data_IF_902622502204
#
_entry.id   IF_902622502204
#
_cell.length_a   1.000
_cell.length_b   1.000
_cell.length_c   1.000
_cell.angle_alpha   90.00
_cell.angle_beta   90.00
_cell.angle_gamma   90.00
#
_symmetry.space_group_name_H-M   'P 1'
#
loop_
_entity.id
_entity.type
_entity.pdbx_description
1 polymer ?
#
# COMPACT_ATOMS: atom_id res chain seq x y z
N UNK A 1 10.05 -0.97 5.74
CA UNK A 1 9.40 -0.99 4.29
C UNK A 1 9.81 -0.21 3.31
N UNK A 2 9.53 -1.11 2.18
CA UNK A 2 9.81 -0.66 0.52
C UNK A 2 9.07 -2.14 -0.27
N UNK A 3 9.85 -1.87 -1.70
CA UNK A 3 9.34 -2.87 -2.73
C UNK A 3 10.27 -3.58 -2.91
N UNK A 4 10.19 -5.27 -3.05
CA UNK A 4 11.40 -6.01 -3.34
C UNK A 4 10.65 -7.39 -4.55
N UNK A 5 11.81 -7.07 -5.48
CA UNK A 5 11.56 -8.07 -6.24
C UNK A 5 11.76 -9.27 -5.38
N UNK A 6 10.67 -10.66 -5.92
CA UNK A 6 10.92 -11.81 -5.19
C UNK A 6 10.55 -12.96 -6.51
N UNK A 7 10.14 -12.44 -7.54
CA UNK A 7 10.39 -13.22 -9.27
C UNK A 7 9.89 -12.86 -10.16
N UNK A 8 9.80 -13.30 -11.56
CA UNK A 8 9.65 -12.70 -12.64
C UNK A 8 7.80 -12.28 -12.00
N UNK A 9 8.00 -11.31 -12.49
CA UNK A 9 6.59 -10.17 -12.49
C UNK A 9 5.87 -10.54 -10.80
N UNK A 10 6.69 -10.74 -9.90
CA UNK A 10 6.62 -10.79 -8.77
C UNK A 10 6.90 -9.74 -7.81
N UNK A 11 6.62 -9.15 -6.88
CA UNK A 11 6.85 -8.07 -5.99
C UNK A 11 6.53 -8.64 -4.32
N UNK A 12 7.28 -7.78 -3.48
CA UNK A 12 6.33 -8.01 -2.13
C UNK A 12 6.66 -6.35 -1.80
N UNK A 13 5.79 -5.51 -1.32
CA UNK A 13 6.27 -4.51 -0.89
C UNK A 13 5.30 -4.43 0.58
N UNK A 14 6.55 -3.98 1.59
CA UNK A 14 6.07 -4.24 2.83
C UNK A 14 6.00 -2.33 3.26
N UNK A 15 4.89 -2.47 3.90
CA UNK A 15 4.30 -0.75 3.81
C UNK A 15 4.03 -0.47 5.98
N UNK A 16 4.52 0.47 5.95
CA UNK A 16 3.90 0.71 7.55
C UNK A 16 3.52 2.05 7.82
N UNK A 17 2.37 2.03 8.02
CA UNK A 17 1.24 2.81 8.40
C UNK A 17 1.60 3.29 10.06
N UNK A 18 1.48 4.69 10.07
CA UNK A 18 1.54 5.83 11.67
C UNK A 18 0.46 6.90 11.04
N UNK A 19 0.45 7.55 11.85
CA UNK A 19 -0.51 8.79 12.29
C UNK A 19 0.52 9.66 11.08
N UNK A 20 0.29 10.56 10.22
CA UNK A 20 -0.75 10.50 9.02
C UNK A 20 0.07 9.95 7.86
N UNK A 21 0.83 9.15 7.97
CA UNK A 21 1.68 8.61 6.30
C UNK A 21 1.54 6.68 6.51
N UNK A 22 1.61 6.66 5.03
CA UNK A 22 1.84 5.13 4.62
C UNK A 22 3.99 5.30 4.38
N UNK A 23 4.65 4.29 4.99
CA UNK A 23 5.49 4.87 4.49
C UNK A 23 5.65 3.33 3.22
N UNK A 24 5.93 3.28 2.46
CA UNK A 24 5.80 2.68 1.02
C UNK A 24 7.66 2.80 0.63
N UNK A 25 8.38 3.11 1.67
CA UNK A 25 9.90 3.19 1.28
C UNK A 25 10.66 4.53 0.51
N UNK A 26 9.68 4.89 0.04
CA UNK A 26 10.20 6.45 -0.76
C UNK A 26 9.98 7.61 -0.19
N UNK A 27 10.36 8.48 -0.14
CA UNK A 27 10.05 9.77 0.13
C UNK A 27 9.29 10.34 -0.85
N UNK A 28 8.77 10.08 -2.12
CA UNK A 28 7.59 10.62 -2.76
C UNK A 28 6.65 10.12 -2.83
N UNK A 29 6.32 8.80 -1.75
CA UNK A 29 5.47 7.91 -1.90
C UNK A 29 5.10 7.03 -2.52
N UNK A 30 5.37 7.20 -4.08
CA UNK A 30 5.41 6.42 -5.22
C UNK A 30 6.00 5.27 -5.41
N UNK A 31 5.53 4.09 -5.29
CA UNK A 31 6.02 2.94 -6.02
C UNK A 31 5.76 2.12 -7.34
N UNK A 32 6.82 2.40 -8.33
CA UNK A 32 6.30 1.52 -9.27
C UNK A 32 7.00 0.23 -9.77
N UNK A 33 5.42 -0.18 -10.39
CA UNK A 33 6.01 -1.54 -10.96
C UNK A 33 5.31 -1.85 -12.23
N UNK A 34 6.52 -3.02 -13.16
CA UNK A 34 5.52 -3.05 -14.46
C UNK A 34 4.33 -4.06 -14.75
N UNK A 35 3.44 -3.17 -15.59
CA UNK A 35 2.41 -4.17 -15.81
C UNK A 35 2.66 -5.50 -16.15
N UNK A 36 1.20 -6.14 -15.27
CA UNK A 36 1.50 -7.58 -15.24
C UNK A 36 1.80 -8.14 -13.53
N UNK A 37 2.40 -7.20 -12.82
CA UNK A 37 2.86 -7.63 -11.94
C UNK A 37 1.88 -7.92 -10.97
N UNK A 38 2.12 -9.28 -10.13
CA UNK A 38 2.21 -9.43 -8.92
C UNK A 38 2.34 -9.07 -7.66
N UNK A 39 1.55 -8.19 -6.71
CA UNK A 39 2.02 -7.51 -5.34
C UNK A 39 1.67 -8.21 -4.11
N UNK A 40 2.38 -8.49 -3.43
CA UNK A 40 2.27 -9.15 -2.17
C UNK A 40 2.24 -8.32 -1.16
N UNK A 41 1.14 -7.34 -0.36
CA UNK A 41 1.36 -6.46 0.62
C UNK A 41 1.49 -6.97 1.45
N UNK A 42 2.33 -6.90 2.69
CA UNK A 42 2.69 -6.61 3.72
C UNK A 42 2.08 -5.65 4.37
N UNK A 43 1.42 -5.10 5.70
CA UNK A 43 1.22 -3.97 6.03
C UNK A 43 0.79 -3.87 7.45
N UNK A 44 1.49 -3.45 7.95
CA UNK A 44 1.61 -3.08 9.37
C UNK A 44 1.30 -1.81 10.34
N UNK A 45 0.86 -1.22 11.41
CA UNK A 45 0.38 0.15 11.89
C UNK A 45 1.65 0.01 12.92
N UNK A 46 2.11 0.82 13.16
CA UNK A 46 2.96 0.98 14.59
C UNK A 46 1.85 1.63 15.66
N UNK A 47 0.71 2.52 15.12
CA UNK A 47 0.28 3.71 16.50
C UNK A 47 -1.33 2.97 16.20
N UNK A 48 -1.98 3.52 15.82
CA UNK A 48 -3.57 3.23 15.98
C UNK A 48 -3.85 2.53 14.69
N UNK A 49 -5.07 1.91 14.68
CA UNK A 49 -5.84 1.74 13.83
C UNK A 49 -5.88 2.62 12.59
N UNK A 50 -5.58 1.32 11.50
CA UNK A 50 -6.21 2.71 9.95
C UNK A 50 -6.60 1.58 8.95
N UNK A 51 -7.26 2.36 7.74
CA UNK A 51 -7.81 1.81 6.88
C UNK A 51 -6.54 1.61 5.71
N UNK A 52 -6.74 0.15 4.94
CA UNK A 52 -5.81 0.33 3.81
C UNK A 52 -7.14 0.13 2.76
N UNK A 53 -7.27 1.10 1.70
CA UNK A 53 -7.69 0.75 0.66
C UNK A 53 -6.87 0.99 -0.24
N UNK A 54 -6.58 0.57 -1.29
CA UNK A 54 -6.07 0.84 -3.05
C UNK A 54 -7.17 0.76 -3.90
N UNK A 55 -7.69 1.63 -4.26
CA UNK A 55 -8.47 2.54 -4.89
C UNK A 55 -8.53 1.71 -6.25
N UNK A 56 -9.52 1.38 -7.09
CA UNK A 56 -9.54 0.76 -8.13
C UNK A 56 -9.51 -0.87 -8.18
N UNK A 57 -9.61 -1.39 -6.79
CA UNK A 57 -8.81 -2.38 -7.04
C UNK A 57 -10.06 -3.05 -5.71
N UNK A 58 -10.31 -4.63 -5.19
CA UNK A 58 -10.67 -5.36 -4.40
C UNK A 58 -9.75 -5.00 -2.86
N UNK A 59 -8.54 -4.36 -2.44
CA UNK A 59 -7.69 -4.09 -1.75
C UNK A 59 -8.45 -3.46 -0.76
N UNK A 60 -9.02 -3.81 0.04
CA UNK A 60 -9.32 -3.31 1.59
C UNK A 60 -9.26 -3.78 2.75
N UNK A 61 -8.65 -3.17 3.58
CA UNK A 61 -8.01 -4.12 4.73
C UNK A 61 -8.31 -3.16 6.34
N UNK A 62 -8.70 -3.57 7.35
CA UNK A 62 -8.78 -3.07 8.65
C UNK A 62 -7.21 -2.99 9.16
N UNK A 63 -6.50 -1.99 9.36
CA UNK A 63 -5.37 -2.40 9.91
C UNK A 63 -4.79 -2.27 11.44
N UNK A 64 -4.87 -3.13 11.94
CA UNK A 64 -4.61 -3.53 13.70
C UNK A 64 -3.02 -3.21 14.52
N UNK A 65 -2.82 -2.85 15.56
CA UNK A 65 -1.50 -2.68 15.73
C UNK A 65 -1.33 -3.89 16.59
N UNK A 66 0.03 -4.89 16.31
CA UNK A 66 0.52 -5.94 16.44
C UNK A 66 0.75 -6.75 15.73
N UNK A 67 -0.32 -6.69 14.39
CA UNK A 67 -0.99 -7.55 13.60
C UNK A 67 -0.01 -6.74 11.96
N UNK A 68 0.06 -7.95 11.43
CA UNK A 68 0.48 -7.86 9.80
C UNK A 68 -0.23 -8.63 8.94
N UNK A 69 -0.94 -7.80 8.55
CA UNK A 69 -2.08 -7.46 7.27
C UNK A 69 -1.67 -7.50 5.78
N UNK A 70 -1.91 -8.86 5.23
CA UNK A 70 -1.36 -9.34 4.15
C UNK A 70 -2.54 -9.31 2.78
N UNK A 71 -2.13 -9.00 1.65
CA UNK A 71 -3.18 -9.39 0.28
C UNK A 71 -2.84 -9.15 -0.59
N UNK A 72 -2.99 -10.10 -1.75
CA UNK A 72 -2.44 -10.09 -3.28
C UNK A 72 -3.41 -9.56 -4.40
N UNK A 73 -2.05 -8.81 -5.33
CA UNK A 73 -3.38 -8.48 -6.15
C UNK A 73 -2.50 -7.78 -7.67
N UNK A 74 -2.68 -8.24 -8.54
CA UNK A 74 -1.87 -8.36 -9.66
C UNK A 74 -2.97 -7.40 -10.69
N UNK A 75 -1.79 -6.36 -11.17
CA UNK A 75 -2.12 -5.03 -12.04
C UNK A 75 -2.24 -5.24 -13.52
N UNK A 76 -3.25 -5.98 -14.02
CA UNK A 76 -3.02 -5.81 -15.21
C UNK A 76 -3.37 -4.73 -16.31
N UNK A 77 -3.46 -3.47 -15.53
CA UNK A 77 -3.74 -2.29 -16.75
C UNK A 77 -2.84 -1.09 -15.91
N UNK A 78 -2.06 -0.20 -17.06
CA UNK A 78 -1.64 0.65 -16.22
C UNK A 78 -2.00 1.70 -15.47
N UNK A 79 -0.99 2.69 -15.00
CA UNK A 79 -1.88 3.63 -14.38
C UNK A 79 -1.47 3.82 -12.99
N UNK A 80 -2.13 5.13 -12.31
CA UNK A 80 -1.63 4.91 -10.72
C UNK A 80 -2.86 4.92 -10.09
N UNK A 81 -2.45 3.59 -8.56
CA UNK A 81 -3.41 3.46 -8.05
C UNK A 81 -3.10 4.23 -6.85
N UNK A 82 -4.42 4.77 -5.96
CA UNK A 82 -3.92 5.13 -4.91
C UNK A 82 -4.48 4.98 -3.20
N UNK A 83 -3.37 4.49 -2.60
CA UNK A 83 -3.34 4.02 -1.45
C UNK A 83 -4.22 5.18 -0.23
N UNK A 84 -5.14 4.67 0.10
CA UNK A 84 -5.83 5.92 1.53
C UNK A 84 -6.20 5.28 2.43
N UNK A 85 -6.48 5.96 3.44
CA UNK A 85 -6.84 4.95 4.46
C UNK A 85 -8.42 5.35 4.45
N UNK A 86 -9.17 4.73 4.56
CA UNK A 86 -10.80 4.50 4.49
C UNK A 86 -11.11 4.80 6.14
N UNK A 87 -10.85 4.24 7.41
CA UNK A 87 -10.69 4.62 8.74
C UNK A 87 -10.41 6.14 8.91
N UNK A 88 -11.54 6.88 9.94
CA UNK A 88 -10.62 7.92 10.47
C UNK A 88 -9.48 7.46 11.71
N UNK A 89 -8.58 8.12 11.42
CA UNK A 89 -7.50 7.70 12.37
C UNK A 89 -6.79 8.96 13.06
N UNK A 90 -7.54 9.55 12.72
CA UNK A 90 -6.92 11.37 13.90
C UNK A 90 -7.42 12.62 12.60
N UNK A 91 -6.35 13.62 12.77
CA UNK A 91 -7.36 14.91 12.32
C UNK A 91 -6.56 15.16 11.20
N UNK A 92 -5.50 14.21 10.74
CA UNK A 92 -4.63 14.35 9.39
C UNK A 92 -5.03 13.42 8.68
N UNK A 93 -6.18 12.59 8.74
CA UNK A 93 -6.76 11.31 8.21
C UNK A 93 -6.51 11.44 6.89
N UNK A 94 -7.10 12.79 6.16
CA UNK A 94 -7.09 13.07 4.90
C UNK A 94 -6.06 13.46 4.08
N UNK A 95 -4.84 13.68 4.84
CA UNK A 95 -3.75 13.59 4.41
C UNK A 95 -2.51 12.08 3.87
N UNK A 96 -3.19 11.23 4.52
CA UNK A 96 -2.67 9.90 4.26
C UNK A 96 -2.91 9.32 3.20
N UNK A 97 -2.03 9.38 2.52
CA UNK A 97 -2.06 8.89 1.06
C UNK A 97 -0.77 8.24 0.51
N UNK A 98 -0.97 7.48 -1.01
CA UNK A 98 0.47 7.28 -1.46
C UNK A 98 0.37 6.43 -2.72
N UNK A 99 0.83 5.92 -3.64
CA UNK A 99 0.92 5.64 -5.04
C UNK A 99 1.51 4.10 -5.21
N UNK A 100 0.69 3.61 -6.08
CA UNK A 100 1.64 2.72 -6.76
C UNK A 100 1.43 2.93 -8.15
N UNK A 101 2.48 2.97 -8.83
CA UNK A 101 2.29 3.31 -10.33
C UNK A 101 2.58 1.84 -11.37
N UNK A 102 1.64 1.93 -11.96
CA UNK A 102 1.70 0.60 -13.13
C UNK A 102 2.25 1.24 -14.13
N UNK A 103 3.49 0.74 -14.37
CA UNK A 103 4.18 1.34 -16.31
C UNK A 103 4.38 0.11 -16.94
N UNK A 104 4.14 0.32 -18.14
CA UNK A 104 4.71 -0.14 -19.23
C UNK A 104 5.68 -1.03 -19.35
#
# INVERSE_FOLDING_TARGET
PGLQEIGDNEYQLNIVASAFNFDVGTDDKIVQVPVGSTVHFNVTTKDVVHGFQLVGTNVNMMLEPGYISTYTNTFKKPGKYTILCNEYCGVGHHLMTATIEVIE
#
